data_IF_600518457392
#
_entry.id   IF_600518457392
#
_cell.length_a   1.000
_cell.length_b   1.000
_cell.length_c   1.000
_cell.angle_alpha   90.00
_cell.angle_beta   90.00
_cell.angle_gamma   90.00
#
_symmetry.space_group_name_H-M   'P 1'
#
loop_
_entity.id
_entity.type
_entity.pdbx_description
1 polymer ?
#
# COMPACT_ATOMS: atom_id res chain seq x y z
N UNK A 1 -1.44 -9.83 -20.55
CA UNK A 1 -2.52 -9.83 -19.77
C UNK A 1 -3.89 -10.27 -19.82
N UNK A 2 -3.88 -10.72 -19.25
CA UNK A 2 -5.30 -11.32 -19.14
C UNK A 2 -6.52 -10.39 -18.86
N UNK A 3 -6.41 -9.91 -18.14
CA UNK A 3 -7.51 -9.03 -17.32
C UNK A 3 -6.76 -8.13 -16.30
N UNK A 4 -7.84 -7.58 -15.51
CA UNK A 4 -7.68 -6.75 -14.13
C UNK A 4 -8.33 -6.82 -13.34
N UNK A 5 -7.45 -6.57 -11.77
CA UNK A 5 -8.12 -6.89 -10.61
C UNK A 5 -8.30 -5.77 -9.89
N UNK A 6 -9.02 -5.14 -9.22
CA UNK A 6 -9.36 -3.67 -8.39
C UNK A 6 -9.22 -3.95 -7.20
N UNK A 7 -7.96 -3.85 -6.58
CA UNK A 7 -8.14 -4.39 -4.79
C UNK A 7 -8.10 -3.13 -3.88
N UNK A 8 -8.86 -3.12 -2.57
CA UNK A 8 -8.44 -1.93 -1.43
C UNK A 8 -7.27 -1.86 -1.22
N UNK A 9 -6.53 -1.77 -0.45
CA UNK A 9 -5.11 -1.60 0.39
C UNK A 9 -5.19 -3.12 0.77
N UNK A 10 -6.00 -3.24 1.91
CA UNK A 10 -6.06 -4.30 2.83
C UNK A 10 -6.35 -6.04 1.89
N UNK A 11 -6.93 -5.84 1.16
CA UNK A 11 -7.14 -6.50 0.21
C UNK A 11 -5.69 -7.48 -1.15
N UNK A 12 -5.02 -6.42 -0.96
CA UNK A 12 -3.85 -6.87 -1.71
C UNK A 12 -2.37 -7.40 -1.28
N UNK A 13 -2.57 -7.73 0.33
CA UNK A 13 -2.04 -8.11 0.69
C UNK A 13 -2.61 -9.81 1.43
N UNK A 14 -2.41 -10.45 0.95
CA UNK A 14 -3.05 -11.57 1.09
C UNK A 14 -2.14 -12.92 0.43
N UNK A 15 -2.60 -14.16 0.91
CA UNK A 15 -1.90 -15.61 0.61
C UNK A 15 -3.00 -16.54 -0.16
N UNK A 16 -3.96 -16.25 0.26
CA UNK A 16 -5.08 -16.88 -0.60
C UNK A 16 -6.24 -16.43 -0.44
N UNK A 17 -6.62 -15.95 -1.84
CA UNK A 17 -8.05 -15.35 -1.73
C UNK A 17 -8.63 -15.33 -3.14
N UNK A 18 -10.02 -15.70 -3.33
CA UNK A 18 -10.68 -15.49 -4.11
C UNK A 18 -11.09 -14.14 -4.81
N UNK A 19 -10.30 -13.88 -6.36
CA UNK A 19 -10.40 -13.00 -7.21
C UNK A 19 -11.66 -12.96 -7.61
N UNK A 20 -12.27 -11.85 -8.31
CA UNK A 20 -12.96 -11.56 -9.50
C UNK A 20 -12.42 -10.62 -10.48
N UNK A 21 -11.92 -10.95 -11.30
CA UNK A 21 -11.13 -9.31 -12.48
C UNK A 21 -12.32 -8.48 -12.75
N UNK A 22 -12.12 -7.47 -13.06
CA UNK A 22 -12.60 -6.79 -13.71
C UNK A 22 -13.89 -6.92 -14.37
N UNK A 23 -13.36 -8.09 -15.26
CA UNK A 23 -14.40 -8.51 -16.92
C UNK A 23 -15.10 -9.62 -16.02
N UNK A 24 -15.10 -9.77 -14.64
CA UNK A 24 -16.09 -11.10 -14.07
C UNK A 24 -15.72 -11.92 -13.73
N UNK A 25 -14.61 -12.47 -14.63
CA UNK A 25 -13.97 -13.97 -14.64
C UNK A 25 -13.39 -13.93 -12.87
N UNK A 26 -13.61 -15.31 -12.25
CA UNK A 26 -12.78 -15.74 -10.97
C UNK A 26 -11.97 -16.36 -11.01
N UNK A 27 -10.92 -15.67 -10.16
CA UNK A 27 -9.67 -16.74 -10.03
C UNK A 27 -9.09 -17.28 -8.85
N UNK A 28 -8.99 -18.43 -8.50
CA UNK A 28 -8.21 -18.44 -7.28
C UNK A 28 -6.76 -18.13 -6.96
N UNK A 29 -6.48 -17.03 -5.89
CA UNK A 29 -4.99 -17.04 -5.67
C UNK A 29 -4.55 -17.36 -4.96
N UNK A 30 -3.60 -18.15 -4.72
CA UNK A 30 -2.82 -19.17 -3.88
C UNK A 30 -1.32 -18.86 -4.05
N UNK A 31 -0.98 -18.44 -3.03
CA UNK A 31 0.43 -18.31 -2.82
C UNK A 31 1.05 -19.30 -1.71
N UNK A 32 2.21 -19.58 -1.69
CA UNK A 32 3.30 -20.28 -0.79
C UNK A 32 3.49 -19.53 0.60
N UNK A 33 3.19 -18.12 0.48
CA UNK A 33 2.88 -16.83 1.48
C UNK A 33 2.17 -15.52 1.36
N UNK A 34 1.82 -15.57 2.40
CA UNK A 34 1.29 -13.93 1.95
C UNK A 34 1.99 -13.17 1.30
N UNK A 35 1.52 -12.20 0.62
CA UNK A 35 2.54 -10.90 -0.26
C UNK A 35 1.83 -9.76 -0.10
N UNK A 36 2.28 -8.24 -0.20
CA UNK A 36 1.40 -7.68 -0.53
C UNK A 36 2.06 -7.28 -1.97
N UNK A 37 0.67 -7.17 -2.63
CA UNK A 37 0.71 -5.98 -4.31
C UNK A 37 0.65 -4.64 -4.44
N UNK A 38 1.49 -4.46 -4.54
CA UNK A 38 1.10 -2.51 -5.40
C UNK A 38 0.75 -2.62 -6.85
N UNK A 39 0.10 -1.58 -6.76
CA UNK A 39 -0.60 -1.17 -8.01
C UNK A 39 0.00 -1.38 -9.42
N UNK A 40 -0.36 -2.34 -9.89
CA UNK A 40 0.79 -2.63 -11.38
C UNK A 40 1.03 -4.11 -11.15
N UNK A 41 1.13 -4.13 -10.23
CA UNK A 41 1.90 -5.91 -10.05
C UNK A 41 0.96 -6.88 -11.24
N UNK A 42 1.38 -7.76 -11.68
CA UNK A 42 0.97 -8.87 -12.68
C UNK A 42 1.26 -10.22 -11.26
N UNK A 43 0.09 -10.99 -11.54
CA UNK A 43 -0.40 -12.42 -10.91
C UNK A 43 -0.31 -12.76 -11.81
N UNK A 44 1.30 -14.29 -11.92
CA UNK A 44 0.76 -15.31 -12.71
C UNK A 44 -0.15 -16.23 -12.86
N UNK A 45 -0.63 -16.90 -13.40
CA UNK A 45 -1.88 -17.27 -13.64
C UNK A 45 -1.18 -19.10 -14.54
N UNK A 46 -1.59 -19.93 -13.78
CA UNK A 46 -1.59 -21.72 -14.10
C UNK A 46 -1.68 -21.69 -16.07
N UNK A 47 -2.73 -20.21 -16.42
CA UNK A 47 -2.49 -21.06 -17.91
C UNK A 47 -2.50 -19.41 -18.94
N UNK A 48 -1.09 -19.59 -18.63
CA UNK A 48 -0.24 -18.66 -19.14
C UNK A 48 -0.85 -17.15 -19.08
N UNK A 49 -0.42 -16.04 -19.28
CA UNK A 49 -0.38 -14.60 -19.28
C UNK A 49 -0.32 -14.32 -17.31
N UNK A 50 -1.09 -13.10 -17.31
CA UNK A 50 -1.34 -12.64 -15.56
C UNK A 50 -2.00 -11.86 -15.86
N UNK A 51 -2.31 -11.75 -14.66
CA UNK A 51 -3.53 -10.90 -13.94
C UNK A 51 -2.82 -9.85 -13.44
N UNK A 52 -3.43 -8.23 -14.04
CA UNK A 52 -2.81 -7.01 -13.33
C UNK A 52 -3.49 -6.64 -11.95
N UNK A 53 -2.83 -6.11 -11.36
CA UNK A 53 -3.38 -5.95 -10.03
C UNK A 53 -3.64 -4.35 -9.68
N UNK A 54 -4.57 -3.38 -9.69
CA UNK A 54 -5.29 -1.89 -9.62
C UNK A 54 -5.45 -1.67 -7.95
N UNK A 55 -4.42 -0.59 -7.44
CA UNK A 55 -5.33 -0.43 -6.53
C UNK A 55 -6.95 0.13 -6.51
N UNK A 56 -7.44 -0.11 -5.56
CA UNK A 56 -8.83 0.73 -5.58
C UNK A 56 -8.95 1.89 -5.10
N UNK A 57 -9.82 2.75 -5.29
CA UNK A 57 -10.10 3.74 -4.62
C UNK A 57 -10.35 3.71 -3.13
N UNK A 58 -10.12 4.39 -2.47
CA UNK A 58 -10.31 4.03 -1.05
C UNK A 58 -10.26 5.83 -0.34
N UNK A 59 -11.01 5.64 0.64
CA UNK A 59 -10.85 7.01 1.94
C UNK A 59 -9.54 6.99 2.42
N UNK A 60 -9.10 8.10 2.04
CA UNK A 60 -7.54 8.21 2.42
C UNK A 60 -7.51 9.72 3.27
N UNK A 61 -6.56 9.82 4.02
CA UNK A 61 -5.85 11.16 4.82
C UNK A 61 -4.99 11.55 3.90
N UNK A 62 -4.85 12.96 3.16
CA UNK A 62 -3.58 13.53 2.08
C UNK A 62 -3.72 14.57 3.34
N UNK A 63 -2.23 14.35 3.66
CA UNK A 63 -1.37 15.25 4.37
C UNK A 63 -0.49 16.49 4.01
N UNK A 64 -0.53 17.76 4.36
CA UNK A 64 0.24 18.77 3.77
C UNK A 64 0.75 19.17 5.10
N UNK A 65 1.73 20.08 4.78
CA UNK A 65 2.52 21.19 6.24
C UNK A 65 3.05 22.47 5.47
N UNK A 66 2.85 23.37 5.84
CA UNK A 66 3.26 25.06 6.02
C UNK A 66 4.73 24.99 5.05
N UNK A 67 5.62 23.45 5.44
CA UNK A 67 7.29 24.05 5.04
C UNK A 67 7.56 22.46 4.72
N UNK A 68 9.07 22.33 4.32
CA UNK A 68 9.39 21.51 4.17
C UNK A 68 9.66 20.75 5.54
N UNK A 69 10.25 21.74 6.56
CA UNK A 69 10.44 20.75 7.72
C UNK A 69 9.49 20.18 8.47
N UNK A 70 8.36 20.72 8.50
CA UNK A 70 6.99 20.23 9.01
C UNK A 70 6.69 19.06 8.44
N UNK A 71 6.74 18.50 7.45
CA UNK A 71 6.42 17.73 6.25
C UNK A 71 7.03 16.70 6.81
N UNK A 72 8.64 16.72 6.84
CA UNK A 72 9.81 15.53 7.29
C UNK A 72 9.26 15.02 8.93
N UNK A 73 9.00 16.03 9.63
CA UNK A 73 8.52 15.83 10.64
C UNK A 73 7.17 14.95 11.22
N UNK A 74 6.57 15.34 9.76
CA UNK A 74 5.33 14.67 10.40
C UNK A 74 5.50 13.01 9.90
N UNK A 75 7.05 12.98 8.84
CA UNK A 75 6.54 11.86 7.97
C UNK A 75 7.59 10.93 8.81
N UNK A 76 8.25 11.75 10.21
CA UNK A 76 9.15 10.92 10.96
C UNK A 76 8.30 10.06 12.00
N UNK A 77 7.21 10.70 12.29
CA UNK A 77 6.20 10.68 13.16
C UNK A 77 5.78 9.54 12.91
N UNK A 78 5.07 9.27 11.88
CA UNK A 78 4.19 8.27 10.64
C UNK A 78 4.97 7.17 10.66
N UNK A 79 6.14 6.95 10.50
CA UNK A 79 6.98 5.96 9.98
C UNK A 79 7.63 5.39 11.42
N UNK A 80 7.50 6.44 12.51
CA UNK A 80 8.24 5.92 13.72
C UNK A 80 6.72 4.83 14.48
N UNK A 81 5.44 5.08 13.93
CA UNK A 81 4.15 4.44 14.15
C UNK A 81 4.31 3.06 13.86
N UNK A 82 4.83 2.42 12.70
CA UNK A 82 5.23 1.57 11.47
C UNK A 82 3.79 1.42 10.80
N UNK A 83 3.13 3.06 9.93
CA UNK A 83 2.13 2.99 9.67
C UNK A 83 2.46 3.10 7.92
N UNK A 84 1.72 2.44 7.11
CA UNK A 84 1.82 2.50 5.83
C UNK A 84 1.56 4.06 5.41
N UNK A 85 2.18 4.75 5.00
CA UNK A 85 2.51 6.11 4.42
C UNK A 85 2.38 5.54 3.00
N UNK A 86 1.49 6.73 1.65
CA UNK A 86 2.51 6.92 0.80
C UNK A 86 2.44 8.16 0.25
N UNK A 87 4.29 8.70 -0.55
CA UNK A 87 4.06 10.02 -0.94
C UNK A 87 3.72 10.08 -2.01
N UNK A 88 3.34 11.41 -2.50
CA UNK A 88 2.68 12.11 -3.81
C UNK A 88 3.32 13.47 -3.45
N UNK A 89 4.32 13.34 -4.36
CA UNK A 89 4.64 14.76 -4.35
C UNK A 89 4.92 15.23 -3.52
N UNK A 90 4.83 16.68 -2.61
CA UNK A 90 5.26 17.29 -1.11
C UNK A 90 4.10 16.97 -0.51
N UNK A 91 3.43 15.71 -0.52
CA UNK A 91 2.07 15.29 0.04
C UNK A 91 2.35 13.89 0.64
N UNK A 92 1.72 13.50 1.50
CA UNK A 92 1.66 12.32 2.45
C UNK A 92 0.05 11.57 2.05
N UNK A 93 -0.08 10.87 2.09
CA UNK A 93 -1.31 9.79 2.26
C UNK A 93 -1.22 8.68 3.32
N UNK A 94 -2.39 8.49 4.23
CA UNK A 94 -2.34 7.89 5.11
C UNK A 94 -4.11 6.96 5.10
N UNK A 95 -3.97 5.95 5.22
CA UNK A 95 -5.68 5.51 5.32
C UNK A 95 -6.20 6.22 6.47
N UNK A 96 -7.81 6.31 6.24
CA UNK A 96 -8.30 6.60 7.36
C UNK A 96 -7.78 6.55 9.09
N UNK A 97 -7.99 7.42 9.86
CA UNK A 97 -7.23 7.52 11.24
C UNK A 97 -7.54 8.07 11.89
N UNK A 98 -8.41 8.34 12.80
CA UNK A 98 -8.83 9.84 13.74
C UNK A 98 -7.37 9.84 14.81
N UNK A 99 -7.35 9.01 15.22
CA UNK A 99 -6.05 9.06 16.33
C UNK A 99 -4.30 9.85 15.92
N UNK A 100 -4.42 9.22 14.57
CA UNK A 100 -3.39 9.32 13.89
C UNK A 100 -3.42 11.26 13.55
N UNK A 101 -4.34 11.40 12.92
CA UNK A 101 -5.22 12.48 12.10
C UNK A 101 -5.33 13.42 13.53
N UNK A 102 -5.29 13.37 14.52
CA UNK A 102 -5.00 14.24 15.54
C UNK A 102 -3.38 14.48 16.10
N UNK A 103 -3.03 13.72 15.78
CA UNK A 103 -1.29 13.69 15.78
C UNK A 103 -0.98 14.64 15.30
N UNK A 104 -1.41 14.10 13.42
CA UNK A 104 -0.57 15.10 13.11
C UNK A 104 -0.87 16.87 13.05
N UNK A 105 -2.41 16.48 13.02
CA UNK A 105 -2.82 18.01 13.13
C UNK A 105 -2.36 18.98 14.27
N UNK A 106 -1.99 18.14 15.41
CA UNK A 106 -1.11 18.77 16.29
C UNK A 106 0.49 19.16 16.36
N UNK A 107 0.93 18.30 15.21
CA UNK A 107 1.90 18.62 14.45
C UNK A 107 2.27 19.98 13.54
N UNK A 108 1.18 20.60 13.51
CA UNK A 108 0.99 21.62 12.59
C UNK A 108 0.64 21.14 11.28
N UNK A 109 -0.19 19.41 10.76
CA UNK A 109 -0.29 19.10 9.35
C UNK A 109 -1.85 19.96 8.98
N UNK A 110 -2.44 19.90 8.05
CA UNK A 110 -3.20 20.31 6.99
C UNK A 110 -4.11 19.04 6.63
N UNK A 111 -5.03 18.36 6.87
CA UNK A 111 -5.68 16.65 6.53
C UNK A 111 -6.73 16.94 5.76
N UNK A 112 -6.77 16.31 4.79
CA UNK A 112 -8.30 16.51 3.69
C UNK A 112 -8.47 15.10 2.78
N UNK A 113 -9.72 14.84 3.76
CA UNK A 113 -10.07 13.85 3.37
C UNK A 113 -10.40 13.18 1.95
N UNK A 114 -9.93 12.61 1.71
CA UNK A 114 -10.02 12.38 -0.17
C UNK A 114 -10.41 10.64 -0.71
N UNK A 115 -11.11 10.12 -1.52
CA UNK A 115 -11.45 9.09 -2.18
C UNK A 115 -10.04 8.96 -3.23
N UNK A 116 -9.06 8.00 -3.54
CA UNK A 116 -7.79 7.79 -3.87
C UNK A 116 -7.09 6.38 -3.81
N UNK A 117 -6.68 5.82 -4.59
CA UNK A 117 -6.33 4.77 -4.72
C UNK A 117 -4.80 4.57 -3.78
N UNK A 118 -4.28 3.65 -2.53
CA UNK A 118 -3.59 3.61 -1.63
C UNK A 118 -2.56 2.77 -2.02
N UNK A 119 -1.42 3.51 -2.30
CA UNK A 119 -0.35 2.54 -2.76
C UNK A 119 0.82 3.21 -2.24
N UNK A 120 0.95 2.64 -0.72
CA UNK A 120 1.73 3.18 0.05
C UNK A 120 3.15 2.60 -0.19
N UNK A 121 4.45 3.57 0.50
CA UNK A 121 5.96 2.90 0.20
C UNK A 121 6.05 1.88 0.78
N UNK A 122 7.10 1.21 0.43
CA UNK A 122 7.56 -0.36 1.64
C UNK A 122 8.43 0.20 2.19
N UNK A 123 8.99 -0.41 3.21
CA UNK A 123 9.76 0.03 4.33
C UNK A 123 11.12 -0.94 3.90
N UNK A 124 12.11 -0.45 3.97
CA UNK A 124 13.52 -1.01 3.35
C UNK A 124 13.67 -2.17 3.00
N UNK A 125 12.88 -2.93 3.79
CA UNK A 125 13.15 -4.29 4.07
C UNK A 125 12.16 -5.11 3.62
N UNK A 126 10.88 -4.77 3.08
CA UNK A 126 9.41 -5.26 3.50
C UNK A 126 9.38 -5.18 2.24
N UNK A 127 9.62 -4.56 1.09
CA UNK A 127 9.75 -4.72 -0.25
C UNK A 127 10.67 -5.54 -1.02
N UNK A 128 11.70 -5.84 -0.28
CA UNK A 128 12.78 -6.96 -0.91
C UNK A 128 12.21 -7.98 -1.67
N UNK A 129 12.34 -8.61 -2.43
CA UNK A 129 11.92 -9.82 -2.78
C UNK A 129 12.96 -11.01 -1.89
N UNK A 130 12.73 -11.99 -1.02
CA UNK A 130 13.08 -12.87 0.06
C UNK A 130 13.77 -13.89 -1.12
N UNK A 131 14.54 -13.47 -1.82
CA UNK A 131 15.52 -14.13 -2.32
C UNK A 131 16.76 -14.93 -1.64
N UNK A 132 16.77 -14.38 -0.51
CA UNK A 132 17.59 -14.89 0.54
C UNK A 132 16.95 -15.71 1.53
N UNK A 133 16.78 -15.24 1.02
CA UNK A 133 16.50 -15.77 1.64
C UNK A 133 16.51 -15.86 2.69
N UNK A 134 16.73 -15.89 2.56
CA UNK A 134 16.83 -15.66 3.00
C UNK A 134 17.45 -16.11 3.97
N UNK A 135 17.11 -15.58 3.87
CA UNK A 135 17.62 -15.27 4.91
C UNK A 135 17.67 -14.91 5.37
N UNK A 136 17.75 -14.93 5.76
CA UNK A 136 17.73 -14.61 6.68
C UNK A 136 17.76 -13.48 6.81
N UNK A 137 18.02 -13.54 6.86
CA UNK A 137 18.09 -12.68 7.06
C UNK A 137 18.32 -12.32 7.61
N UNK A 138 18.02 -11.80 7.87
CA UNK A 138 17.92 -10.84 8.04
C UNK A 138 17.65 -9.81 8.57
N UNK A 139 18.03 -9.63 8.88
CA UNK A 139 17.66 -8.88 9.19
C UNK A 139 17.46 -8.26 10.02
N UNK A 140 17.31 -8.45 10.00
CA UNK A 140 17.40 -7.66 10.58
C UNK A 140 17.18 -7.10 10.95
#
# INVERSE_FOLDING_TARGET
MVGAVTLAYLDRHRRRIRLVADSGVAFLLDLPRAQHFADGDGLELDTNGYLRVCAAPEPVLEIEALDPAGLLRIAWHLGNRHLPVQVVGDRLRIRQDHVIAEMVAGLGGRITRIEAPFDPEFGAYAGVPHRHADDGSSHH
#
